data_IF_789498833148
#
_entry.id   IF_789498833148
#
_cell.length_a   1.000
_cell.length_b   1.000
_cell.length_c   1.000
_cell.angle_alpha   90.00
_cell.angle_beta   90.00
_cell.angle_gamma   90.00
#
_symmetry.space_group_name_H-M   'P 1'
#
loop_
_entity.id
_entity.type
_entity.pdbx_description
1 polymer ?
#
# COMPACT_ATOMS: atom_id res chain seq x y z
N UNK A 1 -8.74 8.68 -22.31
CA UNK A 1 -7.05 8.41 -21.80
C UNK A 1 -6.97 9.82 -21.24
N UNK A 2 -5.89 10.16 -20.12
CA UNK A 2 -5.42 11.15 -19.17
C UNK A 2 -4.46 10.94 -18.89
N UNK A 3 -3.20 12.07 -18.68
CA UNK A 3 -2.56 12.42 -18.00
C UNK A 3 -2.49 13.41 -16.44
N UNK A 4 -1.34 13.05 -15.63
CA UNK A 4 -1.72 13.87 -14.51
C UNK A 4 -0.18 13.82 -13.94
N UNK A 5 0.16 14.37 -13.34
CA UNK A 5 1.36 14.54 -12.66
C UNK A 5 1.12 14.24 -10.96
N UNK A 6 1.81 13.48 -10.33
CA UNK A 6 1.13 13.01 -8.48
C UNK A 6 1.05 14.12 -8.03
N UNK A 7 1.92 15.63 -7.82
CA UNK A 7 1.71 16.70 -7.83
C UNK A 7 0.26 17.10 -7.57
N UNK A 8 -0.35 16.91 -8.94
CA UNK A 8 -2.15 17.18 -8.75
C UNK A 8 -2.90 16.68 -7.88
N UNK A 9 -2.19 15.63 -6.77
CA UNK A 9 -3.39 15.03 -6.41
C UNK A 9 -2.61 15.21 -4.80
N UNK A 10 -3.27 15.05 -3.81
CA UNK A 10 -3.09 15.20 -2.15
C UNK A 10 -3.17 13.94 -1.89
N UNK A 11 -2.03 13.27 -0.48
CA UNK A 11 -2.02 12.17 0.20
C UNK A 11 -3.35 12.83 0.67
N UNK A 12 -4.04 11.34 1.53
CA UNK A 12 -5.36 11.32 2.29
C UNK A 12 -5.20 12.47 3.88
N UNK A 13 -3.75 12.49 4.60
CA UNK A 13 -3.64 12.50 5.44
C UNK A 13 -2.63 14.02 5.55
N UNK A 14 -2.34 14.51 4.22
CA UNK A 14 -1.63 15.86 3.82
C UNK A 14 -0.76 15.54 4.08
N UNK A 15 0.95 14.78 4.16
CA UNK A 15 1.82 14.43 4.38
C UNK A 15 2.08 12.77 4.50
N UNK A 16 0.91 12.02 4.70
CA UNK A 16 1.06 10.52 4.54
C UNK A 16 -0.64 9.92 4.28
N UNK A 17 -0.25 8.68 4.09
CA UNK A 17 -1.47 7.96 3.28
C UNK A 17 -1.33 7.65 1.99
N UNK A 18 -2.59 7.32 1.35
CA UNK A 18 -2.27 6.98 0.02
C UNK A 18 -3.27 8.12 -0.83
N UNK A 19 -2.51 8.21 -1.89
CA UNK A 19 -2.82 9.47 -3.19
C UNK A 19 -2.80 8.82 -4.19
N UNK A 20 -4.24 8.79 -4.77
CA UNK A 20 -5.01 8.18 -5.70
C UNK A 20 -4.85 8.39 -7.05
N UNK A 21 -4.03 7.71 -8.23
CA UNK A 21 -3.97 8.68 -9.62
C UNK A 21 -5.02 7.86 -9.84
N UNK A 22 -5.78 6.76 -10.06
CA UNK A 22 -6.49 6.23 -10.85
C UNK A 22 -7.22 5.09 -9.68
N UNK A 23 -8.59 5.45 -9.48
CA UNK A 23 -9.77 4.47 -8.84
C UNK A 23 -10.84 4.21 -9.43
N UNK A 24 -10.81 2.82 -10.00
CA UNK A 24 -11.57 2.26 -11.48
C UNK A 24 -11.49 2.38 -12.33
N UNK A 25 -12.02 2.29 -13.51
CA UNK A 25 -13.06 1.17 -13.67
C UNK A 25 -12.32 0.02 -13.15
N UNK A 26 -10.97 -0.17 -13.90
CA UNK A 26 -10.65 -1.97 -13.62
C UNK A 26 -9.20 -1.98 -12.80
N UNK A 27 -8.31 -0.93 -12.53
CA UNK A 27 -8.04 -0.90 -10.94
C UNK A 27 -7.55 0.34 -10.11
N UNK A 28 -7.11 -0.01 -9.02
CA UNK A 28 -6.64 1.36 -8.34
C UNK A 28 -5.35 1.10 -8.71
N UNK A 29 -4.52 2.44 -9.23
CA UNK A 29 -3.35 2.99 -8.43
C UNK A 29 -3.18 4.24 -7.64
N UNK A 30 -2.54 4.16 -6.70
CA UNK A 30 -1.94 4.92 -5.78
C UNK A 30 -0.28 5.11 -5.23
N UNK A 31 0.06 6.44 -5.09
CA UNK A 31 1.19 6.25 -4.36
C UNK A 31 1.06 6.78 -2.63
N UNK A 32 1.48 5.76 -2.43
CA UNK A 32 1.24 5.71 -0.73
C UNK A 32 2.93 6.27 -0.32
N UNK A 33 2.35 7.08 1.14
CA UNK A 33 3.65 7.75 1.68
C UNK A 33 3.45 7.29 3.16
N UNK A 34 4.41 6.98 3.98
CA UNK A 34 4.28 7.00 5.48
C UNK A 34 5.15 7.73 6.19
N UNK A 35 5.04 8.12 6.85
CA UNK A 35 6.27 8.22 7.92
C UNK A 35 6.68 7.58 9.04
N UNK A 36 7.82 7.71 9.66
CA UNK A 36 8.21 7.01 11.01
C UNK A 36 7.45 6.35 11.51
N UNK A 37 6.87 5.40 11.81
CA UNK A 37 5.63 4.62 12.88
C UNK A 37 4.60 4.66 12.28
N UNK A 38 4.05 4.94 10.70
CA UNK A 38 3.04 5.08 10.40
C UNK A 38 2.61 4.09 9.72
N UNK A 39 1.17 3.45 9.71
CA UNK A 39 1.19 2.13 9.32
C UNK A 39 -0.34 2.20 8.25
N UNK A 40 -0.84 1.04 7.83
CA UNK A 40 -2.18 1.13 7.25
C UNK A 40 -2.34 -0.57 8.57
N UNK A 41 -3.61 -0.73 8.88
CA UNK A 41 -4.36 -1.88 9.83
C UNK A 41 -4.06 -3.08 9.02
N UNK A 42 -3.44 -4.06 9.82
CA UNK A 42 -4.02 -5.91 9.13
C UNK A 42 -5.36 -5.75 8.26
N UNK A 43 -5.14 -6.06 6.93
CA UNK A 43 -6.46 -6.59 6.24
C UNK A 43 -5.70 -7.22 4.83
N UNK A 44 -7.28 -8.03 4.50
CA UNK A 44 -7.31 -8.60 3.42
C UNK A 44 -8.19 -8.15 2.42
N UNK A 45 -8.26 -8.52 1.24
CA UNK A 45 -8.89 -8.91 -0.04
C UNK A 45 -9.78 -10.05 -0.89
N UNK A 46 -11.00 -9.51 -0.66
CA UNK A 46 -11.45 -11.41 -0.93
C UNK A 46 -11.76 -11.69 -2.34
N UNK A 47 -10.97 -10.23 -3.35
CA UNK A 47 -11.37 -10.16 -4.86
C UNK A 47 -9.79 -9.51 -5.70
N UNK A 48 -9.20 -8.53 -4.67
CA UNK A 48 -8.26 -7.85 -5.43
C UNK A 48 -7.41 -8.21 -4.89
N UNK A 49 -5.68 -8.14 -6.17
CA UNK A 49 -4.45 -8.42 -5.39
C UNK A 49 -4.22 -7.01 -5.49
N UNK A 50 -2.97 -6.77 -4.32
CA UNK A 50 -2.67 -5.94 -4.05
C UNK A 50 -0.56 -5.75 -4.27
N UNK A 51 -0.09 -4.60 -5.16
CA UNK A 51 1.06 -4.70 -5.99
C UNK A 51 2.24 -3.59 -5.29
N UNK A 52 2.87 -3.94 -4.43
CA UNK A 52 3.67 -2.85 -3.71
C UNK A 52 5.16 -2.72 -4.63
N UNK A 53 5.68 -1.46 -4.98
CA UNK A 53 6.96 -0.99 -5.21
C UNK A 53 7.08 -0.02 -4.55
N UNK A 54 8.54 0.01 -4.22
CA UNK A 54 8.87 0.87 -3.42
C UNK A 54 9.87 1.66 -4.13
N UNK A 55 9.97 3.08 -3.98
CA UNK A 55 10.40 4.32 -4.70
C UNK A 55 11.27 4.91 -3.67
N UNK A 56 11.04 5.37 -2.49
CA UNK A 56 11.84 6.06 -1.77
C UNK A 56 12.18 5.01 -0.09
N UNK A 57 12.61 5.12 0.72
CA UNK A 57 13.24 3.75 2.24
C UNK A 57 12.59 3.24 2.77
N UNK A 58 12.17 2.64 3.37
CA UNK A 58 12.23 1.17 3.65
C UNK A 58 10.93 0.85 4.21
N UNK A 59 10.67 -0.08 4.18
CA UNK A 59 8.76 -0.50 4.74
C UNK A 59 9.01 -2.42 5.40
N UNK A 60 8.17 -2.57 6.08
CA UNK A 60 7.80 -3.83 6.44
C UNK A 60 6.99 -4.30 6.01
N UNK A 61 6.13 -5.25 5.23
CA UNK A 61 5.04 -5.67 4.89
C UNK A 61 4.86 -7.28 5.41
N UNK A 62 4.15 -7.51 6.65
CA UNK A 62 3.64 -8.91 6.49
C UNK A 62 2.65 -9.32 6.18
N UNK A 63 3.04 -10.58 5.33
CA UNK A 63 1.86 -11.26 5.02
C UNK A 63 1.87 -12.69 5.60
N UNK A 64 0.83 -12.85 5.78
CA UNK A 64 -0.01 -14.25 6.70
C UNK A 64 1.46 -14.42 7.72
N UNK A 65 1.60 -13.78 8.23
CA UNK A 65 2.53 -13.78 9.53
C UNK A 65 4.42 -13.62 9.04
N UNK A 66 4.49 -13.56 7.81
CA UNK A 66 5.71 -14.09 7.77
C UNK A 66 6.52 -11.83 7.12
N UNK A 67 7.30 -11.44 7.98
CA UNK A 67 8.00 -10.15 7.82
C UNK A 67 8.64 -9.92 6.47
N UNK A 68 8.18 -9.12 5.40
CA UNK A 68 9.37 -9.15 4.35
C UNK A 68 10.12 -7.78 4.02
N UNK A 69 11.18 -7.59 4.78
CA UNK A 69 11.46 -5.74 4.49
C UNK A 69 11.91 -5.42 2.97
N UNK A 70 11.35 -4.03 2.51
CA UNK A 70 11.37 -4.32 1.46
C UNK A 70 12.09 -2.86 1.28
N UNK A 71 13.25 -2.49 0.24
CA UNK A 71 13.84 -1.20 0.30
C UNK A 71 13.85 -0.80 -1.20
N UNK A 72 14.36 0.44 -1.43
CA UNK A 72 14.18 1.08 -2.91
C UNK A 72 14.21 -0.08 -4.05
N UNK A 73 13.31 -0.38 -4.79
CA UNK A 73 13.17 -1.06 -6.12
C UNK A 73 13.06 -2.44 -5.90
N UNK A 74 12.21 -3.09 -4.51
CA UNK A 74 11.66 -4.30 -4.69
C UNK A 74 10.14 -4.17 -4.62
N UNK A 75 9.78 -5.09 -4.91
CA UNK A 75 8.72 -5.56 -5.53
C UNK A 75 7.70 -6.66 -4.75
N UNK A 76 6.76 -6.21 -3.92
CA UNK A 76 5.70 -7.50 -3.96
C UNK A 76 4.39 -8.00 -4.08
N UNK A 77 4.16 -8.72 -4.69
CA UNK A 77 2.66 -8.93 -5.06
C UNK A 77 2.08 -9.98 -4.22
N UNK A 78 0.78 -9.25 -3.41
CA UNK A 78 0.24 -10.25 -2.78
C UNK A 78 -1.63 -10.62 -3.23
N UNK A 79 -1.53 -11.65 -2.83
CA UNK A 79 -2.85 -12.63 -3.80
C UNK A 79 -4.21 -12.07 -2.78
N UNK A 80 -5.55 -12.00 -3.53
CA UNK A 80 -6.89 -12.03 -2.79
C UNK A 80 -6.40 -13.13 -1.41
N UNK A 81 -6.98 -12.34 -0.05
CA UNK A 81 -7.24 -13.67 0.90
C UNK A 81 -6.14 -13.69 1.64
N UNK A 82 -4.98 -13.14 0.94
CA UNK A 82 -3.47 -12.99 2.17
C UNK A 82 -3.68 -11.53 3.14
N UNK A 83 -3.28 -12.08 4.13
CA UNK A 83 -3.88 -10.97 4.98
C UNK A 83 -2.19 -10.24 5.47
N UNK A 84 -2.31 -8.67 4.88
CA UNK A 84 -0.95 -8.21 5.10
C UNK A 84 -1.16 -6.98 5.93
N UNK A 85 0.04 -6.13 6.48
CA UNK A 85 0.32 -5.42 7.56
C UNK A 85 1.25 -4.77 6.94
N UNK A 86 1.37 -3.28 6.52
CA UNK A 86 2.15 -2.72 6.30
C UNK A 86 2.65 -1.53 6.80
N UNK A 87 4.08 -1.25 7.18
CA UNK A 87 3.95 -0.65 8.69
C UNK A 87 5.65 0.04 8.24
N UNK A 88 5.72 1.35 8.25
CA UNK A 88 7.28 2.27 8.06
C UNK A 88 7.51 1.83 9.96
N UNK A 89 8.21 0.86 9.79
CA UNK A 89 9.29 0.92 11.44
C UNK A 89 10.46 1.90 11.44
N UNK A 90 10.97 2.41 10.41
CA UNK A 90 11.98 2.72 10.16
C UNK A 90 12.29 4.66 10.50
N UNK A 91 13.26 5.33 10.19
CA UNK A 91 13.41 6.68 11.15
C UNK A 91 12.96 7.34 9.55
N UNK A 92 13.46 7.06 8.31
CA UNK A 92 13.07 7.95 7.46
C UNK A 92 12.01 7.71 6.67
N UNK A 93 10.81 8.29 6.17
CA UNK A 93 9.85 8.47 5.31
C UNK A 93 9.97 7.11 4.13
N UNK A 94 9.05 6.49 3.98
CA UNK A 94 8.90 5.81 2.49
C UNK A 94 7.74 5.83 2.02
N UNK A 95 8.05 5.47 0.37
CA UNK A 95 7.27 5.80 -0.18
C UNK A 95 6.76 5.25 -1.26
N UNK A 96 6.28 4.45 -1.78
CA UNK A 96 5.59 3.36 -3.02
C UNK A 96 4.43 3.32 -3.31
N UNK A 97 4.95 2.86 -4.39
CA UNK A 97 2.80 2.49 -5.59
C UNK A 97 2.31 1.44 -5.22
N UNK A 98 0.84 1.42 -4.80
CA UNK A 98 0.14 0.70 -4.47
C UNK A 98 -0.71 0.33 -5.81
N UNK A 99 -0.77 -0.89 -6.08
CA UNK A 99 -1.77 -1.27 -7.41
C UNK A 99 -2.74 -2.37 -6.93
N UNK A 100 -4.14 -1.85 -7.23
CA UNK A 100 -5.07 -3.07 -6.87
C UNK A 100 -6.13 -3.41 -7.66
N UNK A 101 -6.11 -4.47 -8.13
CA UNK A 101 -6.94 -5.17 -9.34
C UNK A 101 -7.75 -6.55 -9.12
N UNK A 102 -8.39 -6.91 -9.89
CA UNK A 102 -9.15 -6.00 -10.56
C UNK A 102 -10.36 -4.59 -9.55
N UNK A 103 -10.65 -3.72 -10.20
CA UNK A 103 -11.22 -3.29 -9.12
C UNK A 103 -12.64 -3.24 -8.20
N UNK A 104 -12.59 -2.89 -7.10
CA UNK A 104 -13.67 -3.48 -6.46
C UNK A 104 -13.75 -2.34 -5.32
N UNK A 105 -15.50 -1.76 -5.44
CA UNK A 105 -15.28 -0.59 -4.54
C UNK A 105 -15.41 -0.89 -3.31
N UNK A 106 -16.00 -2.07 -2.60
CA UNK A 106 -15.71 -2.38 -1.08
C UNK A 106 -14.89 -3.88 -1.01
N UNK A 107 -13.58 -3.77 -1.08
CA UNK A 107 -13.13 -5.30 -0.94
C UNK A 107 -12.06 -5.36 0.30
N UNK A 108 -12.31 -4.65 1.26
CA UNK A 108 -11.51 -4.77 2.53
C UNK A 108 -11.66 -5.26 3.29
N UNK A 109 -11.34 -6.32 4.54
CA UNK A 109 -11.48 -7.13 5.58
C UNK A 109 -10.84 -6.60 6.57
N UNK A 110 -10.93 -5.92 7.23
CA UNK A 110 -9.73 -5.57 8.83
C UNK A 110 -9.64 -6.31 9.51
N UNK A 111 -8.78 -6.77 9.91
CA UNK A 111 -8.26 -8.04 10.58
C UNK A 111 -7.22 -6.87 12.03
N UNK A 112 -7.02 -7.56 13.44
CA UNK A 112 -5.64 -7.37 14.34
C UNK A 112 -4.67 -7.53 13.62
N UNK A 113 -3.85 -6.23 13.84
CA UNK A 113 -2.38 -6.26 13.56
C UNK A 113 -1.91 -7.37 14.29
N UNK A 114 -0.86 -7.36 13.73
CA UNK A 114 0.04 -8.95 13.74
C UNK A 114 1.16 -8.10 14.89
N UNK A 115 1.70 -9.12 15.61
CA UNK A 115 3.00 -8.83 16.30
C UNK A 115 4.09 -9.51 15.96
N UNK A 116 5.14 -9.11 15.57
CA UNK A 116 6.42 -9.74 15.00
C UNK A 116 7.25 -8.52 16.01
#
# INVERSE_FOLDING_TARGET
MFTLNENEREYRFGESGPKYLMKGPRMNFAVVRFLPGEDFQAHYHNVMEENFFILEGKVDIVVDGKKNTLSIGDFIHIEPGEVHYVKNAYDAPVKMVSALAPFQEVDKVCVENPVY
#
